data_IF_319842645717
#
_entry.id   IF_319842645717
#
_cell.length_a   1.000
_cell.length_b   1.000
_cell.length_c   1.000
_cell.angle_alpha   90.00
_cell.angle_beta   90.00
_cell.angle_gamma   90.00
#
_symmetry.space_group_name_H-M   'P 1'
#
loop_
_entity.id
_entity.type
_entity.pdbx_description
1 polymer ?
#
# COMPACT_ATOMS: atom_id res chain seq x y z
N UNK A 1 20.39 -3.71 -7.49
CA UNK A 1 19.25 -4.37 -7.66
C UNK A 1 18.99 -4.33 -9.13
N UNK A 2 18.98 -5.64 -9.99
CA UNK A 2 18.22 -5.25 -11.54
C UNK A 2 16.57 -5.08 -11.12
N UNK A 3 15.85 -4.44 -11.46
CA UNK A 3 14.67 -3.96 -11.38
C UNK A 3 14.13 -5.43 -11.54
N UNK A 4 12.73 -5.93 -11.00
CA UNK A 4 12.15 -6.75 -11.49
C UNK A 4 10.45 -6.71 -12.04
N UNK A 5 10.37 -6.86 -12.93
CA UNK A 5 9.34 -6.29 -13.92
C UNK A 5 8.06 -6.91 -13.25
N UNK A 6 8.20 -8.52 -12.89
CA UNK A 6 6.78 -8.74 -12.06
C UNK A 6 6.49 -8.19 -11.16
N UNK A 7 7.34 -7.24 -10.41
CA UNK A 7 6.71 -6.33 -9.03
C UNK A 7 6.23 -4.73 -9.74
N UNK A 8 6.80 -4.43 -10.86
CA UNK A 8 6.31 -3.59 -11.81
C UNK A 8 4.71 -3.59 -11.84
N UNK A 9 4.12 -4.75 -12.56
CA UNK A 9 2.98 -5.58 -13.25
C UNK A 9 2.24 -5.60 -11.07
N UNK A 10 2.48 -5.68 -10.33
CA UNK A 10 1.79 -6.33 -9.14
C UNK A 10 1.54 -4.47 -8.30
N UNK A 11 2.54 -3.43 -9.06
CA UNK A 11 2.70 -2.38 -8.34
C UNK A 11 1.13 -1.58 -9.11
N UNK A 12 1.25 -2.06 -10.79
CA UNK A 12 0.10 -0.97 -11.17
C UNK A 12 -0.92 -1.59 -11.15
N UNK A 13 -1.17 -3.16 -11.38
CA UNK A 13 -2.26 -3.78 -10.66
C UNK A 13 -2.93 -3.33 -9.22
N UNK A 14 -2.44 -3.20 -8.54
CA UNK A 14 -2.54 -3.08 -6.59
C UNK A 14 -2.93 -1.51 -6.83
N UNK A 15 -2.35 -0.60 -7.53
CA UNK A 15 -2.88 1.00 -7.36
C UNK A 15 -4.14 1.09 -8.24
N UNK A 16 -4.46 0.20 -9.48
CA UNK A 16 -5.35 0.44 -10.08
C UNK A 16 -6.69 -0.49 -9.20
N UNK A 17 -6.50 -1.91 -9.05
CA UNK A 17 -7.59 -1.94 -7.73
C UNK A 17 -8.19 -1.08 -6.63
N UNK A 18 -7.13 -0.60 -6.06
CA UNK A 18 -7.43 0.58 -4.87
C UNK A 18 -8.29 1.78 -5.83
N UNK A 19 -7.96 2.22 -6.77
CA UNK A 19 -8.56 3.56 -7.40
C UNK A 19 -9.46 2.95 -8.16
N UNK A 20 -10.48 1.96 -8.18
CA UNK A 20 -11.10 1.32 -8.67
C UNK A 20 -12.61 1.09 -7.43
N UNK A 21 -11.83 0.47 -6.37
CA UNK A 21 -12.32 0.66 -5.18
C UNK A 21 -13.00 2.09 -4.58
N UNK A 22 -11.81 2.85 -4.51
CA UNK A 22 -11.99 4.20 -4.41
C UNK A 22 -13.25 5.11 -4.92
N UNK A 23 -13.49 4.83 -6.65
CA UNK A 23 -14.10 5.33 -7.98
C UNK A 23 -15.50 4.98 -6.74
N UNK A 24 -15.75 3.54 -6.68
CA UNK A 24 -16.81 3.21 -5.98
C UNK A 24 -17.29 3.90 -4.75
N UNK A 25 -16.32 3.78 -3.97
CA UNK A 25 -16.87 4.33 -2.43
C UNK A 25 -16.81 6.18 -3.05
N UNK A 26 -16.39 6.70 -3.73
CA UNK A 26 -16.36 8.18 -3.50
C UNK A 26 -17.31 8.98 -4.79
N UNK A 27 -17.22 7.96 -5.85
CA UNK A 27 -18.05 8.72 -7.13
C UNK A 27 -19.64 7.75 -7.26
N UNK A 28 -19.30 7.04 -6.49
CA UNK A 28 -20.86 5.80 -6.91
C UNK A 28 -20.96 4.69 -7.92
N UNK A 29 -19.66 4.85 -8.61
CA UNK A 29 -19.48 3.85 -9.80
C UNK A 29 -19.70 2.35 -9.67
N UNK A 30 -20.58 2.19 -10.20
CA UNK A 30 -20.63 0.62 -10.64
C UNK A 30 -20.22 -0.34 -11.93
N UNK A 31 -19.69 -1.48 -11.20
CA UNK A 31 -18.92 -1.97 -12.10
C UNK A 31 -19.66 -3.64 -12.61
N UNK A 32 -21.12 -3.27 -12.79
CA UNK A 32 -22.11 -4.44 -13.07
C UNK A 32 -21.84 -5.60 -11.64
N UNK A 33 -21.63 -7.26 -12.32
CA UNK A 33 -21.14 -8.25 -11.36
C UNK A 33 -20.07 -8.02 -10.37
N UNK A 34 -19.14 -7.35 -11.06
CA UNK A 34 -17.78 -7.14 -10.25
C UNK A 34 -18.00 -6.47 -9.04
N UNK A 35 -18.90 -5.28 -9.01
CA UNK A 35 -19.64 -4.33 -8.34
C UNK A 35 -18.95 -4.78 -6.64
N UNK A 36 -19.41 -6.14 -6.43
CA UNK A 36 -19.21 -6.60 -4.84
C UNK A 36 -17.19 -7.05 -4.91
N UNK A 37 -16.87 -7.21 -5.89
CA UNK A 37 -15.59 -7.38 -5.74
C UNK A 37 -14.85 -6.48 -5.69
N UNK A 38 -15.26 -5.49 -6.48
CA UNK A 38 -14.69 -3.87 -6.47
C UNK A 38 -14.28 -3.12 -5.05
N UNK A 39 -15.75 -3.33 -4.13
CA UNK A 39 -16.07 -2.24 -2.97
C UNK A 39 -15.37 -3.21 -2.26
N UNK A 40 -14.39 -3.98 -2.10
CA UNK A 40 -13.65 -5.32 -1.13
C UNK A 40 -11.80 -4.84 -2.04
N UNK A 41 -11.89 -3.83 -2.43
CA UNK A 41 -10.60 -3.18 -3.13
C UNK A 41 -9.68 -3.21 -2.48
N UNK A 42 -10.13 -2.38 -0.92
CA UNK A 42 -8.69 -2.05 0.23
C UNK A 42 -8.16 -3.15 0.62
N UNK A 43 -8.69 -4.39 0.37
CA UNK A 43 -7.45 -5.26 0.60
C UNK A 43 -6.36 -5.31 0.15
N UNK A 44 -5.95 -5.02 -1.05
CA UNK A 44 -4.96 -4.50 -2.10
C UNK A 44 -3.94 -3.62 -1.19
N UNK A 45 -4.30 -3.10 -0.36
CA UNK A 45 -3.50 -2.48 0.22
C UNK A 45 -2.33 -3.43 1.42
N UNK A 46 -2.82 -4.05 1.81
CA UNK A 46 -1.87 -5.43 2.50
C UNK A 46 -0.87 -5.87 1.57
N UNK A 47 -1.22 -6.09 0.37
CA UNK A 47 -0.07 -6.29 -1.09
C UNK A 47 0.70 -5.04 -0.88
N UNK A 48 0.31 -3.74 -0.82
CA UNK A 48 1.26 -2.92 -1.18
C UNK A 48 2.23 -2.91 0.29
N UNK A 49 1.74 -3.27 1.22
CA UNK A 49 2.80 -3.43 2.19
C UNK A 49 3.81 -4.77 2.53
N UNK A 50 3.36 -5.49 1.74
CA UNK A 50 4.08 -6.62 1.56
C UNK A 50 5.37 -6.79 0.96
N UNK A 51 4.93 -6.31 -0.73
CA UNK A 51 5.47 -5.34 -1.24
C UNK A 51 6.70 -4.43 -0.85
N UNK A 52 6.42 -3.49 -0.28
CA UNK A 52 7.55 -2.58 0.38
C UNK A 52 8.41 -3.58 1.09
N UNK A 53 8.01 -4.25 2.47
CA UNK A 53 9.20 -5.08 2.75
C UNK A 53 9.60 -6.28 2.11
N UNK A 54 8.85 -6.46 1.37
CA UNK A 54 9.79 -7.78 0.46
C UNK A 54 11.01 -6.32 -0.34
N UNK A 55 10.81 -5.72 -1.32
CA UNK A 55 11.56 -5.03 -1.72
C UNK A 55 12.62 -4.19 -1.12
N UNK A 56 12.41 -4.02 0.18
CA UNK A 56 13.36 -4.02 0.91
C UNK A 56 14.19 -5.02 2.10
N UNK A 57 13.48 -6.00 2.25
CA UNK A 57 14.27 -7.09 2.82
C UNK A 57 15.32 -7.75 1.39
N UNK A 58 14.97 -7.49 0.32
CA UNK A 58 16.08 -8.10 -0.75
C UNK A 58 16.95 -7.09 -0.65
N UNK A 59 16.97 -5.64 -0.78
CA UNK A 59 18.01 -5.05 -1.41
C UNK A 59 18.77 -4.81 0.23
N UNK A 60 18.24 -4.55 1.72
CA UNK A 60 18.77 -4.32 2.84
C UNK A 60 19.27 -5.54 3.49
N UNK A 61 19.16 -6.47 2.73
CA UNK A 61 19.14 -7.63 3.65
C UNK A 61 20.31 -8.07 4.69
N UNK A 62 21.58 -7.09 4.13
CA UNK A 62 22.92 -7.27 4.54
C UNK A 62 23.13 -5.34 5.53
N UNK A 63 22.18 -4.50 5.72
CA UNK A 63 22.35 -3.63 6.22
C UNK A 63 22.90 -3.30 7.52
N UNK A 64 23.88 -2.76 7.34
CA UNK A 64 25.45 -2.51 8.61
C UNK A 64 24.29 -1.88 9.87
N UNK A 65 24.84 -2.52 10.79
CA UNK A 65 24.03 -1.62 11.86
C UNK A 65 24.77 -0.51 12.55
N UNK A 66 25.59 0.66 11.97
CA UNK A 66 26.01 1.63 12.64
C UNK A 66 25.53 2.93 12.09
N UNK A 67 25.19 4.01 12.83
CA UNK A 67 25.16 5.11 12.63
C UNK A 67 24.74 5.90 11.13
N UNK A 68 25.89 5.88 10.46
CA UNK A 68 26.18 6.23 9.27
C UNK A 68 25.13 5.55 7.87
N UNK A 69 25.10 3.87 8.21
CA UNK A 69 24.31 3.45 7.38
C UNK A 69 23.05 3.31 7.66
N UNK A 70 22.15 3.40 9.07
CA UNK A 70 21.37 3.89 9.54
C UNK A 70 20.25 5.26 8.81
N UNK A 71 21.36 5.93 9.13
CA UNK A 71 21.12 7.50 8.48
C UNK A 71 21.48 7.53 7.11
N UNK A 72 21.42 7.08 6.31
CA UNK A 72 21.44 6.62 5.08
C UNK A 72 20.48 6.35 4.19
N UNK A 73 19.88 4.86 5.05
CA UNK A 73 18.63 4.28 5.18
C UNK A 73 17.32 4.49 4.82
N UNK A 74 17.13 5.63 6.30
CA UNK A 74 16.39 6.78 6.86
C UNK A 74 16.50 7.68 5.66
N UNK A 75 17.10 8.26 5.81
CA UNK A 75 17.25 9.64 4.59
C UNK A 75 16.64 9.11 2.90
N UNK A 76 16.87 7.89 3.05
CA UNK A 76 16.75 7.53 1.42
C UNK A 76 15.35 6.83 1.44
N UNK A 77 14.75 6.39 2.53
CA UNK A 77 13.04 5.91 2.43
C UNK A 77 12.52 7.41 2.73
N UNK A 78 12.45 8.25 3.80
CA UNK A 78 12.22 9.43 3.94
C UNK A 78 11.67 10.43 2.40
N UNK A 79 12.92 10.48 1.95
CA UNK A 79 12.55 11.22 0.81
C UNK A 79 12.17 11.20 -0.32
N UNK A 80 12.02 9.62 -0.05
CA UNK A 80 11.58 8.84 -1.42
C UNK A 80 9.42 9.03 -0.94
N UNK A 81 9.02 9.24 -0.19
CA UNK A 81 7.79 9.05 0.25
C UNK A 81 7.30 11.03 0.75
N UNK A 82 8.04 10.95 1.97
CA UNK A 82 7.45 12.52 2.54
C UNK A 82 7.08 13.97 1.40
N UNK A 83 7.98 13.76 0.40
CA UNK A 83 8.08 15.32 -0.14
C UNK A 83 6.74 15.34 -1.31
N UNK A 84 6.48 14.59 -1.36
CA UNK A 84 4.97 14.56 -2.45
C UNK A 84 4.00 14.48 -1.48
N UNK A 85 3.85 13.56 -0.31
CA UNK A 85 3.34 13.69 0.81
C UNK A 85 2.69 15.05 1.12
N UNK A 86 4.27 15.58 1.74
CA UNK A 86 3.79 17.18 2.31
C UNK A 86 3.51 18.09 1.35
N UNK A 87 3.41 18.03 0.48
CA UNK A 87 2.75 18.99 -0.73
C UNK A 87 0.79 18.27 -0.81
N UNK A 88 0.83 17.40 -0.70
CA UNK A 88 -0.49 17.39 -0.90
C UNK A 88 -1.33 17.81 0.61
N UNK A 89 -0.36 17.07 1.70
CA UNK A 89 -0.97 17.57 2.96
C UNK A 89 -1.38 19.20 2.78
N UNK A 90 -0.20 19.57 3.00
CA UNK A 90 -0.16 21.48 2.92
C UNK A 90 -1.49 22.37 1.72
N UNK A 91 -1.68 21.30 0.43
CA UNK A 91 -2.42 21.98 -0.09
C UNK A 91 -4.06 21.13 -0.16
N UNK A 92 -4.66 20.01 0.62
CA UNK A 92 -5.66 20.09 0.47
C UNK A 92 -6.50 20.88 1.57
N UNK A 93 -5.72 21.18 2.64
CA UNK A 93 -7.22 22.75 3.63
C UNK A 93 -7.13 23.68 3.04
N UNK A 94 -6.17 24.23 1.71
CA UNK A 94 -7.15 25.37 0.73
C UNK A 94 -7.77 25.25 0.00
N UNK A 95 -7.71 24.04 -0.39
CA UNK A 95 -8.27 23.42 -2.08
C UNK A 95 -10.30 23.19 -1.13
N UNK A 96 -10.33 22.34 -0.31
CA UNK A 96 -11.56 21.50 -0.06
C UNK A 96 -11.70 21.44 1.51
N UNK A 97 -10.53 22.19 2.56
CA UNK A 97 -10.68 22.29 3.75
C UNK A 97 -11.80 22.90 4.23
N UNK A 98 -12.99 22.30 5.30
CA UNK A 98 -14.01 23.21 5.72
C UNK A 98 -13.79 23.33 7.37
N UNK A 99 -12.58 22.70 7.17
CA UNK A 99 -12.05 23.01 8.98
C UNK A 99 -11.76 24.19 9.42
N UNK A 100 -12.24 24.32 10.92
CA UNK A 100 -11.74 25.72 11.41
C UNK A 100 -9.80 25.36 11.70
N UNK A 101 -9.74 27.14 11.75
CA UNK A 101 -8.35 27.32 11.83
C UNK A 101 -7.08 26.42 13.20
N UNK A 102 -8.20 26.66 14.00
CA UNK A 102 -8.07 25.73 15.03
C UNK A 102 -7.70 24.06 14.96
N UNK A 103 -8.34 23.89 14.56
CA UNK A 103 -8.58 22.11 13.69
C UNK A 103 -7.25 21.81 13.21
N UNK A 104 -7.11 23.19 11.98
CA UNK A 104 -5.46 22.81 11.53
C UNK A 104 -4.42 23.07 12.05
N UNK A 105 -4.59 24.30 12.83
CA UNK A 105 -3.18 24.20 14.12
C UNK A 105 -2.96 22.91 14.41
N UNK A 106 -3.81 21.83 15.10
CA UNK A 106 -3.77 20.61 15.65
C UNK A 106 -3.42 19.71 15.25
N UNK A 107 -4.42 19.66 13.74
CA UNK A 107 -3.83 18.25 12.90
C UNK A 107 -2.83 18.60 11.99
N UNK A 108 -2.25 19.56 11.48
CA UNK A 108 -1.38 19.72 10.85
C UNK A 108 0.00 19.73 11.08
N UNK A 109 0.51 19.59 12.18
CA UNK A 109 1.67 18.86 12.77
C UNK A 109 2.40 17.88 12.69
N UNK A 110 0.72 16.80 13.18
CA UNK A 110 0.94 15.82 12.61
C UNK A 110 0.83 15.01 12.16
N UNK A 111 0.00 15.02 10.70
CA UNK A 111 0.31 15.05 9.39
C UNK A 111 1.68 14.97 8.83
N UNK A 112 2.30 16.63 8.99
CA UNK A 112 3.53 16.66 8.46
C UNK A 112 4.63 16.14 8.67
N UNK A 113 4.21 15.26 9.87
CA UNK A 113 5.32 14.56 10.36
C UNK A 113 5.04 13.16 9.81
N UNK A 114 3.93 12.54 9.63
CA UNK A 114 3.62 11.37 8.93
C UNK A 114 3.10 10.33 10.30
N UNK A 115 2.80 10.72 10.86
CA UNK A 115 2.54 9.52 12.38
C UNK A 115 1.22 9.93 12.81
N UNK A 116 -0.51 10.13 11.50
CA UNK A 116 -1.71 10.23 11.74
C UNK A 116 -2.09 9.25 12.57
N UNK A 117 -1.68 7.92 11.49
CA UNK A 117 -2.14 6.45 11.81
C UNK A 117 -1.75 6.13 13.23
N UNK A 118 -0.86 6.67 14.18
CA UNK A 118 -0.33 5.95 15.64
C UNK A 118 -1.70 6.76 16.28
N UNK A 119 -2.52 7.63 16.07
CA UNK A 119 -3.48 7.96 16.92
C UNK A 119 -4.99 7.47 16.13
N UNK A 120 -5.62 6.59 16.68
CA UNK A 120 -7.06 6.40 16.19
C UNK A 120 -7.57 7.60 15.91
N UNK A 121 -8.05 8.47 16.96
CA UNK A 121 -9.07 9.36 17.00
C UNK A 121 -9.11 10.36 16.52
N UNK A 122 -7.77 10.57 15.85
CA UNK A 122 -7.08 12.00 15.04
C UNK A 122 -7.47 11.38 13.37
N UNK A 123 -7.36 10.15 12.74
CA UNK A 123 -7.36 9.12 11.65
C UNK A 123 -9.48 10.03 11.24
N UNK A 124 -10.23 10.56 11.95
CA UNK A 124 -11.53 10.78 11.83
C UNK A 124 -11.25 12.62 11.33
N UNK A 125 -10.29 12.88 11.98
CA UNK A 125 -10.19 14.46 11.70
C UNK A 125 -9.24 14.73 10.80
N UNK A 126 -8.53 13.85 10.22
CA UNK A 126 -7.31 14.15 9.26
C UNK A 126 -7.81 14.71 8.04
N UNK A 127 -7.24 16.07 7.48
CA UNK A 127 -7.68 16.27 6.10
C UNK A 127 -7.94 15.20 4.89
N UNK A 128 -6.88 14.89 4.68
CA UNK A 128 -6.92 13.66 3.52
C UNK A 128 -6.92 11.82 4.09
N UNK A 129 -7.79 11.86 4.29
CA UNK A 129 -7.89 10.60 4.92
C UNK A 129 -7.16 9.32 4.23
N UNK A 130 -6.96 9.07 2.75
CA UNK A 130 -5.93 8.64 1.94
C UNK A 130 -4.47 8.85 2.27
N UNK A 131 -4.43 9.56 3.06
CA UNK A 131 -2.63 9.51 3.48
C UNK A 131 -2.15 8.95 4.85
N UNK A 132 -3.08 8.13 5.50
CA UNK A 132 -3.01 7.25 6.45
C UNK A 132 -2.19 6.54 6.31
N UNK A 133 -1.76 5.91 4.84
CA UNK A 133 -1.09 4.84 4.07
C UNK A 133 0.36 4.91 4.02
N UNK A 134 0.85 6.37 4.10
CA UNK A 134 2.01 6.93 4.65
C UNK A 134 2.84 7.01 6.17
N UNK A 135 1.71 7.54 6.49
CA UNK A 135 2.08 7.15 8.39
C UNK A 135 2.62 6.05 8.55
N UNK A 136 1.67 4.78 7.99
CA UNK A 136 1.74 3.28 8.53
C UNK A 136 3.38 2.90 7.65
N UNK A 137 3.37 3.43 6.53
CA UNK A 137 4.74 3.24 5.48
C UNK A 137 5.76 3.57 6.44
N UNK A 138 5.79 4.78 7.19
CA UNK A 138 6.91 5.54 7.68
C UNK A 138 7.65 4.86 8.97
N UNK A 139 6.38 4.38 9.78
CA UNK A 139 6.52 3.48 10.73
C UNK A 139 7.23 2.11 10.52
N UNK A 140 6.78 1.32 9.34
CA UNK A 140 7.22 -0.08 8.48
C UNK A 140 8.48 0.71 8.72
N UNK A 141 9.21 2.00 7.71
CA UNK A 141 10.63 1.93 7.67
C UNK A 141 11.17 2.40 9.23
N UNK A 142 10.77 2.96 9.90
CA UNK A 142 11.61 3.35 11.08
C UNK A 142 11.66 1.88 11.67
N UNK A 143 11.08 0.94 11.88
CA UNK A 143 11.03 -0.55 12.73
C UNK A 143 11.74 -1.47 11.70
N UNK A 144 12.23 -0.86 10.15
CA UNK A 144 13.20 -2.11 9.44
C UNK A 144 14.34 -2.28 10.24
N UNK A 145 15.02 -1.74 10.25
CA UNK A 145 16.51 -1.92 10.73
C UNK A 145 16.74 -3.25 11.75
N UNK A 146 15.35 -2.72 12.98
CA UNK A 146 15.30 -3.84 13.83
C UNK A 146 14.40 -5.45 13.48
N UNK A 147 13.93 -5.06 12.67
CA UNK A 147 12.77 -6.09 12.03
C UNK A 147 14.36 -7.33 11.45
N UNK A 148 14.87 -6.22 10.36
CA UNK A 148 16.34 -7.37 9.84
C UNK A 148 17.32 -7.75 10.73
N UNK A 149 17.54 -6.86 11.35
CA UNK A 149 18.34 -7.32 12.58
C UNK A 149 17.85 -8.66 12.99
N UNK A 150 16.62 -8.55 13.85
CA UNK A 150 16.20 -9.52 14.51
C UNK A 150 15.93 -10.85 13.54
N UNK A 151 15.60 -10.96 12.43
CA UNK A 151 15.32 -12.19 11.40
C UNK A 151 16.48 -12.95 10.72
N UNK A 152 17.98 -11.96 11.20
CA UNK A 152 18.97 -12.51 11.10
C UNK A 152 20.08 -13.17 12.26
N UNK A 153 19.05 -12.75 13.44
CA UNK A 153 19.76 -13.22 14.87
C UNK A 153 19.53 -14.55 15.20
N UNK A 154 17.67 -14.50 15.15
CA UNK A 154 17.14 -15.06 16.12
C UNK A 154 17.10 -16.60 14.71
N UNK A 155 16.75 -17.96 15.45
CA UNK A 155 17.05 -19.02 15.02
C UNK A 155 15.51 -19.34 13.96
N UNK A 156 15.45 -19.93 13.08
CA UNK A 156 14.91 -20.58 11.97
C UNK A 156 13.21 -21.09 12.89
N UNK A 157 13.71 -21.62 13.78
CA UNK A 157 12.65 -22.13 14.53
C UNK A 157 11.71 -20.92 15.21
N UNK A 158 12.59 -19.85 15.94
CA UNK A 158 11.77 -19.05 16.76
C UNK A 158 11.61 -17.58 15.13
N UNK A 159 11.95 -17.74 14.48
CA UNK A 159 11.39 -17.18 13.45
C UNK A 159 10.22 -17.63 12.75
N UNK A 160 10.12 -18.83 12.61
CA UNK A 160 8.56 -19.46 12.40
C UNK A 160 7.77 -19.15 13.89
N UNK A 161 7.96 -19.21 14.54
CA UNK A 161 6.96 -18.90 15.67
C UNK A 161 6.65 -17.66 15.99
N UNK A 162 7.29 -16.43 15.59
CA UNK A 162 7.12 -15.24 15.22
C UNK A 162 6.10 -14.59 14.20
N UNK A 163 6.48 -15.45 13.01
CA UNK A 163 6.00 -15.40 11.87
C UNK A 163 4.27 -16.17 12.19
N UNK A 164 4.18 -17.12 12.52
CA UNK A 164 3.04 -17.69 12.46
C UNK A 164 2.17 -17.28 13.75
N UNK A 165 3.07 -16.32 15.31
CA UNK A 165 2.37 -15.95 15.71
C UNK A 165 1.74 -14.10 14.84
N UNK A 166 2.31 -13.82 14.06
CA UNK A 166 1.87 -12.36 13.68
C UNK A 166 0.97 -13.12 12.54
N UNK A 167 0.68 -13.82 11.81
CA UNK A 167 -0.18 -14.23 11.17
C UNK A 167 -1.45 -14.42 12.00
N UNK A 168 -1.22 -15.12 13.12
CA UNK A 168 -2.22 -15.24 14.03
C UNK A 168 -3.16 -14.26 14.19
N UNK A 169 -2.47 -13.14 14.81
CA UNK A 169 -3.11 -11.50 15.73
C UNK A 169 -3.58 -11.18 14.23
N UNK A 170 -3.29 -11.21 13.18
CA UNK A 170 -3.81 -10.62 11.75
C UNK A 170 -5.12 -11.51 11.74
N UNK A 171 -5.24 -12.87 11.41
CA UNK A 171 -6.56 -13.61 11.44
C UNK A 171 -7.91 -13.41 12.80
N UNK A 172 -6.85 -13.10 13.94
CA UNK A 172 -7.41 -12.71 15.01
C UNK A 172 -8.18 -11.69 15.10
N UNK A 173 -7.69 -10.54 14.18
CA UNK A 173 -8.00 -9.16 14.10
C UNK A 173 -9.42 -8.59 14.47
N UNK A 174 -10.56 -9.60 13.52
CA UNK A 174 -11.79 -9.66 14.00
C UNK A 174 -12.46 -9.43 15.26
N UNK A 175 -12.32 -10.44 15.91
CA UNK A 175 -12.62 -10.85 17.30
C UNK A 175 -11.40 -9.69 18.48
N UNK A 176 -10.44 -9.39 18.14
CA UNK A 176 -9.59 -8.69 19.13
C UNK A 176 -9.97 -6.95 18.44
N UNK A 177 -11.01 -6.62 17.61
CA UNK A 177 -11.47 -5.43 16.84
C UNK A 177 -12.39 -5.32 18.28
N UNK A 178 -13.31 -6.20 18.06
CA UNK A 178 -14.85 -6.50 18.82
C UNK A 178 -14.46 -6.27 20.22
N UNK A 179 -13.63 -7.49 20.80
CA UNK A 179 -13.26 -7.50 22.35
C UNK A 179 -12.88 -6.20 22.81
N UNK A 180 -12.07 -5.54 22.15
CA UNK A 180 -11.15 -4.61 22.69
C UNK A 180 -11.64 -3.41 22.31
N UNK A 181 -12.41 -3.41 21.05
CA UNK A 181 -12.91 -1.86 20.77
C UNK A 181 -12.14 -0.98 19.92
N UNK A 182 -11.37 -1.88 19.44
CA UNK A 182 -10.30 -1.09 18.33
C UNK A 182 -10.64 -0.43 17.64
N UNK A 183 -10.67 0.69 17.37
CA UNK A 183 -11.22 1.71 16.09
C UNK A 183 -10.16 1.71 15.53
N UNK A 184 -10.13 1.69 13.73
CA UNK A 184 -9.47 2.23 12.95
C UNK A 184 -8.16 1.45 12.72
N UNK A 185 -8.85 -0.20 12.94
CA UNK A 185 -7.50 -1.13 13.30
C UNK A 185 -7.18 -1.21 11.34
N UNK A 186 -8.03 -1.00 10.55
CA UNK A 186 -7.21 -0.96 9.29
C UNK A 186 -6.19 0.28 8.58
N UNK A 187 -6.29 0.88 9.33
CA UNK A 187 -4.85 2.39 9.43
C UNK A 187 -4.00 2.17 10.49
N UNK A 188 -4.21 0.99 11.07
CA UNK A 188 -3.42 0.77 12.22
C UNK A 188 -2.07 0.52 12.31
N UNK A 189 -0.77 1.48 11.97
CA UNK A 189 0.61 0.87 11.64
C UNK A 189 1.41 -0.11 12.14
N UNK A 190 0.74 -0.75 13.46
CA UNK A 190 1.39 -2.03 13.79
C UNK A 190 1.14 -3.34 12.91
N UNK A 191 -0.32 -3.15 12.89
CA UNK A 191 -1.47 -3.93 11.92
C UNK A 191 -0.91 -4.34 10.55
N UNK A 192 -0.60 -3.20 10.04
CA UNK A 192 0.36 -2.88 8.65
C UNK A 192 2.13 -3.50 8.33
N UNK A 193 2.67 -3.41 9.91
CA UNK A 193 3.73 -3.62 10.07
C UNK A 193 3.60 -5.33 10.21
N UNK A 194 2.68 -6.12 10.93
CA UNK A 194 2.90 -7.31 10.92
C UNK A 194 2.78 -7.95 9.09
N UNK A 195 1.92 -7.13 8.05
CA UNK A 195 1.71 -7.74 6.52
C UNK A 195 3.07 -7.20 6.04
N UNK A 196 4.20 -6.04 6.19
CA UNK A 196 5.27 -5.74 6.07
C UNK A 196 6.15 -6.62 6.45
N UNK A 197 6.49 -7.16 7.51
CA UNK A 197 7.36 -8.38 8.00
C UNK A 197 6.95 -9.35 7.22
N UNK A 198 5.85 -9.59 7.00
CA UNK A 198 5.88 -11.04 6.12
C UNK A 198 6.54 -10.62 5.22
N UNK A 199 6.56 -9.43 4.32
CA UNK A 199 7.27 -9.60 2.96
C UNK A 199 8.98 -9.55 2.90
N UNK A 200 9.30 -9.21 4.48
CA UNK A 200 10.95 -8.86 4.62
C UNK A 200 11.32 -10.25 4.73
N UNK A 201 10.09 -11.31 5.29
CA UNK A 201 10.53 -12.83 5.83
C UNK A 201 10.58 -13.27 3.84
N UNK A 202 9.75 -12.97 3.44
CA UNK A 202 9.62 -13.72 2.24
C UNK A 202 11.08 -13.62 1.53
N UNK A 203 11.23 -11.93 1.20
CA UNK A 203 12.50 -11.64 0.89
C UNK A 203 14.32 -12.17 1.07
N UNK A 204 14.08 -12.80 2.63
CA UNK A 204 14.93 -13.02 3.11
C UNK A 204 15.06 -14.55 2.36
N UNK A 205 13.82 -15.47 2.42
CA UNK A 205 14.14 -16.32 2.08
C UNK A 205 13.51 -16.97 0.42
N UNK A 206 14.03 -16.43 -0.25
CA UNK A 206 12.93 -16.41 -1.47
C UNK A 206 14.08 -17.17 -2.32
N UNK A 207 15.38 -17.21 -2.37
CA UNK A 207 15.81 -18.45 -3.04
C UNK A 207 15.43 -19.98 -2.55
N UNK A 208 15.40 -20.15 -1.37
CA UNK A 208 14.77 -21.52 -0.50
C UNK A 208 13.25 -21.75 -1.09
N UNK A 209 12.48 -20.65 -0.99
CA UNK A 209 11.22 -20.70 -1.44
C UNK A 209 11.37 -21.25 -2.94
N UNK A 210 11.86 -20.23 -3.91
CA UNK A 210 12.32 -20.80 -4.90
C UNK A 210 11.97 -22.35 -5.35
N UNK A 211 13.64 -22.79 -5.06
CA UNK A 211 13.57 -24.03 -5.28
C UNK A 211 12.71 -25.46 -4.21
N UNK A 212 12.38 -24.71 -3.33
CA UNK A 212 10.90 -25.64 -2.73
C UNK A 212 9.90 -25.71 -3.72
N UNK A 213 9.61 -24.66 -3.94
CA UNK A 213 8.00 -24.48 -4.38
C UNK A 213 8.45 -24.03 -6.26
N UNK A 214 9.04 -25.02 -7.16
CA UNK A 214 9.21 -24.55 -8.44
C UNK A 214 8.07 -24.48 -9.26
N UNK A 215 6.81 -24.97 -8.75
CA UNK A 215 5.50 -24.83 -10.28
C UNK A 215 5.29 -22.76 -9.93
N UNK A 216 5.72 -22.37 -8.56
CA UNK A 216 5.63 -20.77 -9.13
C UNK A 216 6.33 -20.12 -10.00
N UNK A 217 7.46 -20.45 -10.82
CA UNK A 217 8.17 -19.93 -11.58
C UNK A 217 6.77 -20.15 -12.94
N UNK A 218 5.98 -21.26 -13.14
CA UNK A 218 5.72 -21.07 -13.97
C UNK A 218 4.21 -19.79 -14.72
N UNK A 219 4.21 -19.43 -16.06
CA UNK A 219 3.11 -18.42 -16.35
C UNK A 219 1.66 -18.82 -15.58
N UNK A 220 1.27 -20.45 -16.09
CA UNK A 220 0.14 -20.83 -14.86
C UNK A 220 -0.22 -20.47 -13.69
N UNK A 221 1.01 -20.45 -12.90
CA UNK A 221 0.64 -19.88 -11.67
C UNK A 221 0.48 -18.55 -10.96
N UNK A 222 1.04 -17.80 -12.26
CA UNK A 222 0.60 -16.41 -11.85
C UNK A 222 -0.71 -15.84 -12.16
N UNK A 223 -1.16 -16.43 -13.12
CA UNK A 223 -2.96 -16.54 -13.57
C UNK A 223 -4.06 -17.03 -12.72
N UNK A 224 -3.12 -18.42 -12.08
CA UNK A 224 -4.01 -19.34 -10.94
C UNK A 224 -4.24 -17.87 -9.68
N UNK A 225 -2.85 -17.62 -9.50
CA UNK A 225 -3.17 -16.81 -8.39
C UNK A 225 -3.98 -15.65 -8.89
N UNK A 226 -4.49 -14.68 -9.39
CA UNK A 226 -5.34 -14.07 -9.63
C UNK A 226 -6.41 -14.70 -9.14
N UNK A 227 -6.67 -15.74 -9.93
CA UNK A 227 -8.39 -16.56 -9.81
C UNK A 227 -8.32 -17.14 -8.66
N UNK A 228 -7.60 -17.19 -7.93
CA UNK A 228 -7.62 -17.58 -6.58
C UNK A 228 -8.40 -16.71 -5.91
N UNK A 229 -7.13 -15.36 -5.73
CA UNK A 229 -8.09 -14.22 -4.73
C UNK A 229 -9.36 -13.69 -5.30
N UNK A 230 -9.91 -13.97 -6.41
CA UNK A 230 -11.62 -13.52 -7.00
C UNK A 230 -12.07 -14.18 -6.42
N UNK A 231 -11.57 -15.67 -6.53
CA UNK A 231 -12.88 -16.74 -6.17
C UNK A 231 -12.81 -16.62 -4.39
N UNK A 232 -11.44 -16.13 -3.82
CA UNK A 232 -11.47 -16.24 -2.49
C UNK A 232 -12.56 -14.76 -2.18
N UNK A 233 -12.48 -13.91 -2.76
CA UNK A 233 -13.09 -12.54 -1.97
C UNK A 233 -14.39 -13.01 -2.20
N UNK A 234 -14.90 -13.46 -3.59
CA UNK A 234 -16.17 -13.81 -3.89
C UNK A 234 -17.16 -14.62 -2.85
N UNK A 235 -16.09 -15.96 -2.52
CA UNK A 235 -16.93 -16.58 -1.53
C UNK A 235 -16.72 -15.84 0.09
N UNK A 236 -15.86 -15.06 0.13
CA UNK A 236 -15.87 -14.27 1.65
C UNK A 236 -17.15 -13.84 1.96
N UNK A 237 -17.39 -13.39 0.55
CA UNK A 237 -18.64 -11.82 0.60
C UNK A 237 -20.38 -12.95 0.32
N UNK A 238 -19.69 -14.29 0.26
CA UNK A 238 -21.09 -14.89 0.65
C UNK A 238 -21.41 -16.11 1.93
N UNK A 239 -20.06 -15.80 2.23
CA UNK A 239 -20.15 -16.02 3.94
C UNK A 239 -20.99 -15.58 5.06
N UNK A 240 -20.37 -14.31 4.98
CA UNK A 240 -21.22 -13.15 5.79
C UNK A 240 -20.27 -13.44 7.19
N UNK A 241 -19.02 -14.02 7.63
CA UNK A 241 -18.64 -14.08 8.57
C UNK A 241 -19.11 -12.44 9.34
N UNK A 242 -19.66 -12.30 11.22
CA UNK A 242 -19.68 -11.58 11.67
C UNK A 242 -18.42 -10.89 12.25
N UNK A 243 -18.75 -9.53 12.19
CA UNK A 243 -17.36 -8.61 12.66
C UNK A 243 -16.44 -8.45 11.65
N UNK A 244 -16.73 -9.10 10.63
CA UNK A 244 -15.66 -8.85 9.41
C UNK A 244 -15.40 -7.70 8.93
N UNK A 245 -14.01 -7.16 9.27
CA UNK A 245 -13.38 -6.05 8.53
C UNK A 245 -12.62 -6.17 6.96
N UNK A 246 -11.86 -4.95 6.56
CA UNK A 246 -11.09 -5.49 5.57
C UNK A 246 -10.10 -6.07 6.68
N UNK A 247 -9.95 -5.77 7.49
CA UNK A 247 -8.60 -6.70 8.03
C UNK A 247 -8.35 -7.82 7.72
N UNK A 248 -9.80 -8.52 8.15
CA UNK A 248 -10.29 -10.19 8.60
C UNK A 248 -9.80 -10.90 6.95
N UNK A 249 -10.77 -9.88 5.85
CA UNK A 249 -10.38 -10.22 4.30
C UNK A 249 -8.91 -10.31 4.09
N UNK A 250 -8.25 -9.17 4.52
CA UNK A 250 -6.71 -9.25 4.47
C UNK A 250 -5.99 -10.10 4.86
N UNK A 251 -5.97 -10.51 5.98
CA UNK A 251 -5.74 -11.88 6.95
C UNK A 251 -5.91 -13.10 5.46
N UNK A 252 -6.89 -13.53 5.50
CA UNK A 252 -7.12 -14.75 5.12
C UNK A 252 -6.77 -14.64 3.50
N UNK A 253 -6.51 -13.54 2.78
CA UNK A 253 -5.66 -13.31 1.44
C UNK A 253 -4.10 -13.55 1.53
N UNK A 254 -3.58 -13.11 2.58
CA UNK A 254 -2.24 -12.93 2.72
C UNK A 254 -1.32 -14.00 2.15
N UNK A 255 -2.10 -15.20 1.94
CA UNK A 255 -1.11 -17.04 2.05
C UNK A 255 -1.30 -16.36 0.12
N UNK A 256 -2.90 -15.92 -0.16
CA UNK A 256 -2.46 -16.00 -1.67
C UNK A 256 -1.54 -14.71 -2.08
N UNK A 257 -2.23 -13.79 -1.54
CA UNK A 257 -0.82 -12.55 -1.80
C UNK A 257 0.53 -12.93 -1.58
N UNK A 258 0.91 -13.35 -0.79
CA UNK A 258 2.04 -14.07 -0.54
C UNK A 258 2.65 -14.91 -2.08
N UNK A 259 1.88 -15.88 -2.26
CA UNK A 259 1.79 -16.93 -3.39
C UNK A 259 1.95 -15.76 -4.99
N UNK A 260 1.16 -15.05 -4.97
CA UNK A 260 1.18 -13.80 -6.23
C UNK A 260 2.29 -12.87 -6.27
N UNK A 261 2.86 -12.57 -4.89
CA UNK A 261 4.24 -11.87 -4.74
C UNK A 261 5.17 -12.57 -5.41
N UNK A 262 5.38 -13.85 -5.09
CA UNK A 262 6.61 -14.88 -5.52
C UNK A 262 6.21 -15.17 -6.67
N UNK A 263 4.66 -15.73 -7.44
CA UNK A 263 4.76 -15.69 -8.68
C UNK A 263 5.43 -14.43 -9.65
N UNK A 264 5.30 -14.02 -9.01
CA UNK A 264 5.94 -12.31 -10.32
C UNK A 264 7.00 -12.00 -10.41
N UNK A 265 8.14 -12.94 -8.93
CA UNK A 265 9.40 -12.51 -9.21
C UNK A 265 10.22 -13.35 -8.97
N UNK A 266 9.63 -14.58 -9.11
CA UNK A 266 10.28 -15.87 -9.39
C UNK A 266 11.24 -15.91 -10.99
N UNK A 267 10.29 -15.26 -12.19
CA UNK A 267 10.91 -15.17 -13.50
C UNK A 267 10.84 -14.14 -14.73
N UNK A 268 11.14 -13.05 -14.76
CA UNK A 268 10.66 -12.33 -15.95
C UNK A 268 10.44 -12.80 -17.19
N UNK A 269 9.10 -13.16 -17.51
CA UNK A 269 8.78 -13.78 -18.75
C UNK A 269 7.96 -12.92 -19.22
N UNK A 270 7.53 -11.47 -18.33
CA UNK A 270 7.22 -10.67 -18.89
C UNK A 270 7.59 -9.46 -19.84
N UNK A 271 7.70 -9.11 -21.02
CA UNK A 271 7.51 -8.23 -21.60
C UNK A 271 8.38 -6.90 -20.67
N UNK A 272 9.45 -6.27 -21.10
CA UNK A 272 9.59 -4.78 -20.85
C UNK A 272 8.61 -4.04 -21.91
N UNK A 273 8.05 -3.50 -21.13
CA UNK A 273 6.86 -2.43 -21.64
C UNK A 273 7.27 -1.10 -21.07
N UNK A 274 7.83 0.24 -21.58
CA UNK A 274 8.25 1.54 -21.54
C UNK A 274 6.57 2.05 -20.53
N UNK A 275 5.54 1.57 -21.18
CA UNK A 275 4.21 1.98 -20.36
C UNK A 275 4.36 1.67 -18.94
N UNK A 276 4.11 0.30 -18.99
CA UNK A 276 3.94 -0.30 -17.48
C UNK A 276 5.04 0.10 -16.53
N UNK A 277 6.23 0.55 -17.52
CA UNK A 277 7.24 0.85 -16.42
C UNK A 277 7.01 2.29 -15.97
N UNK A 278 6.30 2.95 -16.58
CA UNK A 278 6.32 4.96 -16.56
C UNK A 278 4.74 4.47 -15.33
N UNK A 279 4.01 3.99 -15.29
CA UNK A 279 2.81 3.30 -14.80
C UNK A 279 3.42 3.22 -13.04
N UNK A 280 4.53 2.02 -13.20
CA UNK A 280 5.15 1.84 -12.17
C UNK A 280 6.03 3.07 -11.24
N UNK A 281 6.48 3.68 -11.86
CA UNK A 281 7.52 4.39 -11.59
C UNK A 281 6.11 5.85 -10.84
N UNK A 282 5.35 6.08 -11.30
CA UNK A 282 4.45 7.06 -10.94
C UNK A 282 3.09 6.12 -10.06
N UNK A 283 3.21 5.33 -9.72
CA UNK A 283 2.39 4.19 -8.97
C UNK A 283 2.06 4.98 -7.30
N UNK A 284 3.16 5.36 -6.51
CA UNK A 284 2.62 5.74 -5.18
C UNK A 284 1.97 7.72 -5.34
N UNK A 285 2.59 8.38 -6.59
CA UNK A 285 1.89 9.55 -6.83
C UNK A 285 0.34 9.75 -7.09
N UNK A 286 0.02 8.52 -8.31
CA UNK A 286 -0.93 8.53 -8.50
C UNK A 286 -2.11 7.97 -7.72
N UNK A 287 -1.71 6.90 -6.16
CA UNK A 287 -1.88 6.47 -5.04
C UNK A 287 -2.50 7.46 -4.32
N UNK A 288 -1.22 8.83 -3.92
CA UNK A 288 -1.40 9.34 -2.74
C UNK A 288 -2.77 10.66 -3.59
N UNK A 289 -2.88 10.76 -4.93
CA UNK A 289 -3.82 11.91 -5.41
C UNK A 289 -5.36 11.81 -5.77
N UNK A 290 -5.32 10.15 -5.19
CA UNK A 290 -6.73 9.85 -5.51
C UNK A 290 -7.66 10.70 -5.20
N UNK A 291 -8.03 10.87 -3.25
CA UNK A 291 -8.99 11.43 -3.33
C UNK A 291 -8.71 13.08 -3.23
N UNK A 292 -7.73 13.55 -3.56
CA UNK A 292 -7.85 15.05 -4.11
C UNK A 292 -8.53 14.80 -5.33
N UNK A 293 -8.42 14.11 -5.98
CA UNK A 293 -9.08 13.80 -7.45
C UNK A 293 -10.36 13.44 -7.45
N UNK A 294 -10.63 13.05 -6.25
CA UNK A 294 -12.14 12.30 -6.54
C UNK A 294 -13.11 13.83 -6.16
N UNK A 295 -12.67 14.20 -5.14
CA UNK A 295 -12.99 15.30 -4.67
C UNK A 295 -13.46 16.72 -5.59
N UNK A 296 -11.91 17.11 -6.11
CA UNK A 296 -12.27 17.66 -7.80
C UNK A 296 -12.86 16.98 -8.26
N UNK A 297 -13.21 15.75 -9.22
CA UNK A 297 -14.10 15.59 -9.70
C UNK A 297 -15.67 15.84 -9.34
N UNK A 298 -16.04 15.36 -7.85
CA UNK A 298 -17.57 16.20 -7.98
C UNK A 298 -17.28 17.23 -7.43
N UNK A 299 -16.18 18.40 -7.80
CA UNK A 299 -16.67 19.82 -7.78
C UNK A 299 -17.28 19.81 -8.79
N UNK A 300 -16.27 19.14 -10.11
CA UNK A 300 -16.14 19.96 -11.56
C UNK A 300 -17.79 18.66 -12.10
N UNK A 301 -18.11 17.66 -11.26
CA UNK A 301 -19.44 17.15 -11.35
C UNK A 301 -20.75 18.06 -11.15
N UNK A 302 -20.62 18.70 -9.99
CA UNK A 302 -21.68 19.47 -9.43
C UNK A 302 -22.10 20.99 -10.52
N UNK A 303 -20.69 21.41 -11.12
CA UNK A 303 -20.65 22.78 -11.69
C UNK A 303 -21.26 22.31 -13.17
N UNK A 304 -20.75 21.12 -13.65
CA UNK A 304 -21.43 21.14 -14.97
C UNK A 304 -22.45 20.10 -14.75
N UNK A 305 -23.06 19.60 -14.25
CA UNK A 305 -24.26 19.09 -14.07
C UNK A 305 -24.00 17.50 -14.70
N UNK A 306 -22.89 16.95 -14.59
CA UNK A 306 -22.24 15.57 -14.92
C UNK A 306 -23.06 14.13 -14.16
N UNK A 307 -24.04 13.83 -14.32
CA UNK A 307 -24.50 12.60 -13.09
C UNK A 307 -24.18 11.57 -13.89
N UNK A 308 -23.73 11.16 -14.86
CA UNK A 308 -23.01 9.52 -15.77
C UNK A 308 -21.81 9.33 -14.81
N UNK A 309 -22.07 8.17 -13.83
CA UNK A 309 -21.27 7.60 -13.32
C UNK A 309 -19.45 7.35 -14.32
N UNK A 310 -19.89 6.84 -15.24
CA UNK A 310 -18.72 6.32 -16.23
C UNK A 310 -17.86 7.77 -16.96
N UNK A 311 -18.93 8.81 -16.88
CA UNK A 311 -17.91 10.19 -17.14
C UNK A 311 -16.92 10.60 -16.28
N UNK A 312 -17.84 10.41 -14.55
CA UNK A 312 -17.14 10.72 -13.63
C UNK A 312 -15.64 9.80 -13.42
N UNK A 313 -15.96 8.44 -13.40
CA UNK A 313 -14.79 7.61 -13.65
C UNK A 313 -13.62 8.17 -14.53
N UNK A 314 -14.08 8.11 -15.95
CA UNK A 314 -13.09 8.75 -16.89
C UNK A 314 -12.53 9.98 -16.28
N UNK A 315 -13.21 10.94 -15.69
CA UNK A 315 -12.79 12.24 -15.90
C UNK A 315 -11.18 11.99 -14.68
N UNK A 316 -11.83 11.55 -13.46
CA UNK A 316 -11.09 10.85 -11.97
C UNK A 316 -9.93 10.30 -12.48
N UNK A 317 -9.85 9.23 -13.45
CA UNK A 317 -8.89 8.42 -13.97
C UNK A 317 -7.58 9.41 -14.79
N UNK A 318 -8.38 10.28 -15.52
CA UNK A 318 -7.31 10.98 -16.30
C UNK A 318 -6.68 11.76 -15.33
N UNK A 319 -7.44 12.87 -14.66
CA UNK A 319 -6.83 13.31 -13.83
C UNK A 319 -5.80 12.98 -12.84
N UNK A 320 -6.38 12.08 -12.21
CA UNK A 320 -5.04 11.01 -11.29
C UNK A 320 -4.08 10.86 -11.81
N UNK A 321 -3.84 10.38 -13.23
CA UNK A 321 -2.97 9.91 -14.33
C UNK A 321 -1.76 11.48 -14.67
N UNK A 322 -2.88 12.81 -14.97
CA UNK A 322 -2.06 13.78 -14.73
C UNK A 322 -0.84 14.34 -13.41
N UNK A 323 -1.73 14.49 -12.47
CA UNK A 323 -1.43 15.21 -11.25
C UNK A 323 -0.29 13.69 -10.68
N UNK A 324 -0.65 12.83 -11.24
CA UNK A 324 1.07 11.49 -11.06
C UNK A 324 2.04 11.98 -11.48
N UNK A 325 1.03 11.84 -12.68
CA UNK A 325 2.95 12.49 -13.77
C UNK A 325 3.21 13.42 -13.33
N UNK A 326 2.74 15.00 -13.14
CA UNK A 326 3.18 15.84 -12.34
C UNK A 326 4.47 15.88 -10.85
N UNK A 327 3.67 15.45 -10.45
CA UNK A 327 4.11 15.15 -9.19
C UNK A 327 5.80 14.26 -8.92
N UNK A 328 5.03 13.47 -9.73
CA UNK A 328 6.43 12.55 -10.13
C UNK A 328 7.56 13.13 -10.64
N UNK A 329 7.04 14.22 -11.97
CA UNK A 329 7.93 14.71 -12.82
C UNK A 329 9.08 16.01 -11.76
N UNK A 330 8.01 16.71 -11.59
CA UNK A 330 8.33 17.98 -10.58
C UNK A 330 8.97 17.76 -9.10
N UNK A 331 8.88 16.87 -8.37
CA UNK A 331 8.61 16.02 -7.02
C UNK A 331 9.80 15.28 -6.46
N UNK A 332 9.27 13.87 -7.19
CA UNK A 332 9.92 12.79 -6.72
C UNK A 332 11.08 12.33 -7.77
N UNK A 333 11.30 13.02 -9.11
CA UNK A 333 12.23 12.57 -9.78
C UNK A 333 13.45 13.34 -9.63
N UNK A 334 13.45 14.40 -9.26
CA UNK A 334 14.38 15.72 -9.14
C UNK A 334 15.17 15.25 -7.95
N UNK A 335 14.29 14.78 -6.59
CA UNK A 335 14.79 14.49 -5.53
C UNK A 335 15.58 13.52 -5.61
N UNK A 336 15.15 12.41 -6.01
CA UNK A 336 15.85 10.83 -6.34
C UNK A 336 17.57 11.15 -7.14
N UNK A 337 17.01 12.28 -7.61
CA UNK A 337 18.41 12.47 -8.37
C UNK A 337 19.40 12.76 -7.73
N UNK A 338 18.63 13.97 -7.08
CA UNK A 338 19.91 14.62 -6.03
C UNK A 338 20.66 13.45 -5.05
N UNK A 339 19.76 12.91 -4.37
CA UNK A 339 20.06 11.93 -3.81
C UNK A 339 21.08 10.94 -4.35
N UNK A 340 21.00 10.59 -5.68
CA UNK A 340 22.09 9.75 -5.98
C UNK A 340 23.42 10.35 -6.35
N UNK A 341 23.39 11.43 -6.55
CA UNK A 341 24.63 12.37 -6.78
C UNK A 341 25.77 12.68 -5.41
N UNK A 342 24.76 12.33 -4.11
CA UNK A 342 24.99 12.53 -3.17
C UNK A 342 25.96 11.65 -2.19
N UNK A 343 25.39 10.53 -2.91
CA UNK A 343 25.45 9.04 -2.57
C UNK A 343 27.15 8.37 -3.35
#
# INVERSE_FOLDING_TARGET
MKRIIGLDYLRVYTVFMVFLFHSWMHLGCSFGKLTSFVSEGAVYMTLFFMMSGYVLGLKYKELPMNGAALLAFYKKRLVSVLPLYIVCVILYPPIFGEETLLQNLLILPVELFGIQSVFPSLMIVTHNGGTWFVSCIVICYLLFPLAILLIRTISKKCLCFVISMAYLVLLLSPWIVYIFHIEQIYSNPFFRFLEFLMGIVMAVNVENLQVKYGWLNKKISVLASYVFIVGVVMLLLKIQIPHVTYMSYSAILLPFFAWQLLAHTTKPQLAKNKILKYCADISYAFFLMQLFVFKLTLNISAYFDLTKHICLFLIALLLCFCFASLGHRIIEQPLALRLKKKM
#
